data_IF_862289397369
#
_entry.id   IF_862289397369
#
_cell.length_a   1.000
_cell.length_b   1.000
_cell.length_c   1.000
_cell.angle_alpha   90.00
_cell.angle_beta   90.00
_cell.angle_gamma   90.00
#
_symmetry.space_group_name_H-M   'P 1'
#
loop_
_entity.id
_entity.type
_entity.pdbx_description
1 polymer ?
#
# COMPACT_ATOMS: atom_id res chain seq x y z
N UNK A 1 -9.71 22.85 -17.26
CA UNK A 1 -8.69 22.02 -16.93
C UNK A 1 -7.17 22.57 -15.86
N UNK A 2 -7.16 22.55 -14.30
CA UNK A 2 -6.37 23.19 -14.07
C UNK A 2 -5.13 22.92 -14.60
N UNK A 3 -4.54 23.75 -14.67
CA UNK A 3 -2.61 23.29 -15.11
C UNK A 3 -1.70 22.95 -13.59
N UNK A 4 -1.98 21.55 -13.63
CA UNK A 4 -1.11 20.97 -12.23
C UNK A 4 0.75 21.48 -12.50
N UNK A 5 1.14 22.07 -14.00
CA UNK A 5 2.44 21.75 -14.39
C UNK A 5 3.14 23.46 -13.36
N UNK A 6 1.89 23.94 -12.84
CA UNK A 6 2.86 24.90 -12.10
C UNK A 6 3.14 24.95 -10.73
N UNK A 7 2.57 23.74 -10.41
CA UNK A 7 3.09 23.85 -8.88
C UNK A 7 3.61 22.12 -8.58
N UNK A 8 3.09 21.88 -9.53
CA UNK A 8 3.47 20.45 -9.72
C UNK A 8 4.75 19.56 -9.05
N UNK A 9 5.47 19.02 -8.03
CA UNK A 9 6.64 17.63 -7.54
C UNK A 9 6.71 17.23 -8.94
N UNK A 10 7.62 17.31 -9.37
CA UNK A 10 8.18 16.81 -10.60
C UNK A 10 8.67 15.25 -9.97
N UNK A 11 8.33 13.79 -10.00
CA UNK A 11 8.63 12.76 -8.58
C UNK A 11 9.21 11.91 -9.56
N UNK A 12 10.45 11.65 -9.41
CA UNK A 12 11.12 9.59 -9.63
C UNK A 12 10.44 8.63 -9.09
N UNK A 13 10.16 7.85 -10.30
CA UNK A 13 9.46 6.56 -9.95
C UNK A 13 10.41 5.80 -9.09
N UNK A 14 9.89 5.76 -7.86
CA UNK A 14 11.09 5.19 -6.75
C UNK A 14 10.22 4.06 -5.70
N UNK A 15 11.40 3.00 -5.10
CA UNK A 15 10.49 2.39 -3.93
C UNK A 15 11.26 3.10 -2.72
N UNK A 16 10.08 2.93 -1.75
CA UNK A 16 10.99 2.96 -0.49
C UNK A 16 12.50 2.11 -0.67
N UNK A 17 13.36 2.67 0.01
CA UNK A 17 14.74 2.32 0.07
C UNK A 17 14.09 0.90 1.18
N UNK A 18 14.49 -0.51 1.29
CA UNK A 18 14.75 -1.24 2.65
C UNK A 18 15.48 -0.79 4.04
N UNK A 19 16.61 -0.62 3.25
CA UNK A 19 17.51 -0.62 4.77
C UNK A 19 16.78 0.65 5.16
N UNK A 20 16.66 1.57 4.78
CA UNK A 20 15.57 3.16 5.09
C UNK A 20 14.74 2.35 6.12
N UNK A 21 13.67 1.51 5.63
CA UNK A 21 12.82 1.61 6.38
C UNK A 21 13.04 0.45 7.49
N UNK A 22 14.17 -0.09 7.54
CA UNK A 22 14.76 -0.67 8.77
C UNK A 22 15.11 -0.34 9.70
N UNK A 23 16.09 1.18 9.00
CA UNK A 23 16.69 1.70 10.24
C UNK A 23 15.29 2.68 11.28
N UNK A 24 14.16 3.38 10.54
CA UNK A 24 13.18 3.66 10.84
C UNK A 24 12.41 3.21 11.78
N UNK A 25 12.27 1.69 11.66
CA UNK A 25 11.51 0.62 12.00
C UNK A 25 12.89 0.42 13.55
N UNK A 26 13.48 0.64 13.18
CA UNK A 26 14.41 0.09 14.62
C UNK A 26 14.82 1.16 15.47
N UNK A 27 14.33 2.70 15.06
CA UNK A 27 14.67 3.82 15.98
C UNK A 27 13.40 4.03 16.88
N UNK A 28 12.13 3.40 16.10
CA UNK A 28 10.53 3.75 16.54
C UNK A 28 10.36 2.74 17.51
N UNK A 29 10.64 1.13 17.50
CA UNK A 29 10.73 0.51 18.87
C UNK A 29 11.38 0.68 20.08
N UNK A 30 12.28 2.13 20.09
CA UNK A 30 12.68 2.73 21.02
C UNK A 30 11.63 3.76 21.88
N UNK A 31 11.20 3.84 21.38
CA UNK A 31 9.88 5.16 21.77
C UNK A 31 8.99 4.52 22.96
N UNK A 32 8.35 5.31 23.73
CA UNK A 32 8.12 4.91 25.22
C UNK A 32 6.83 4.93 24.66
N UNK A 33 5.82 5.04 23.90
CA UNK A 33 4.54 4.58 22.93
C UNK A 33 4.77 4.87 21.55
N UNK A 34 4.96 3.11 21.46
CA UNK A 34 5.04 2.93 20.17
C UNK A 34 3.88 3.47 18.78
N UNK A 35 4.64 4.25 17.96
CA UNK A 35 3.44 5.20 16.74
C UNK A 35 2.45 3.51 16.16
N UNK A 36 1.28 4.04 15.52
CA UNK A 36 0.95 3.68 14.67
C UNK A 36 1.24 3.17 13.04
N UNK A 37 1.59 2.23 12.74
CA UNK A 37 2.28 2.16 11.44
C UNK A 37 0.93 2.05 10.12
N UNK A 38 0.93 2.81 9.48
CA UNK A 38 0.04 3.02 8.20
C UNK A 38 0.72 3.02 7.06
N UNK A 39 0.73 2.13 6.31
CA UNK A 39 1.46 1.72 4.86
C UNK A 39 0.34 2.39 3.85
N UNK A 40 0.43 3.90 4.44
CA UNK A 40 -0.23 4.17 2.89
C UNK A 40 0.37 6.01 2.59
N UNK A 41 0.83 5.71 1.22
CA UNK A 41 1.37 7.33 1.15
C UNK A 41 0.62 7.34 -0.59
N UNK A 42 1.51 8.55 -1.82
CA UNK A 42 1.23 7.73 -2.66
C UNK A 42 1.58 6.75 -3.35
N UNK A 43 1.10 6.55 -4.40
CA UNK A 43 1.63 5.01 -5.40
C UNK A 43 0.50 3.30 -4.36
N UNK A 44 0.92 2.47 -4.91
CA UNK A 44 0.29 1.25 -4.73
C UNK A 44 1.45 0.29 -3.81
N UNK A 45 1.47 -0.24 -2.52
CA UNK A 45 2.22 -0.60 -2.55
C UNK A 45 2.16 -2.03 -2.68
N UNK A 46 1.57 -2.69 -3.31
CA UNK A 46 1.67 -3.76 -3.95
C UNK A 46 2.29 -4.45 -4.68
N UNK A 47 2.69 -2.93 -5.55
CA UNK A 47 3.68 -2.94 -6.54
C UNK A 47 4.85 -2.54 -6.34
N UNK A 48 5.28 -3.33 -4.91
CA UNK A 48 6.91 -3.08 -4.70
C UNK A 48 7.21 -4.61 -4.73
N UNK A 49 8.69 -4.43 -5.46
CA UNK A 49 8.88 -5.91 -5.59
C UNK A 49 9.29 -6.53 -4.45
N UNK A 50 9.89 -5.77 -2.87
CA UNK A 50 10.11 -6.29 -1.56
C UNK A 50 8.88 -6.62 -0.25
N UNK A 51 7.77 -6.08 -1.15
CA UNK A 51 6.36 -5.64 -0.27
C UNK A 51 6.51 -6.95 0.74
N UNK A 52 6.29 -7.97 0.20
CA UNK A 52 6.61 -9.18 1.46
C UNK A 52 7.44 -8.79 2.81
N UNK A 53 9.13 -8.65 2.01
CA UNK A 53 9.83 -8.15 2.98
C UNK A 53 9.79 -7.48 4.17
N UNK A 54 9.27 -6.25 3.52
CA UNK A 54 8.64 -5.16 4.92
C UNK A 54 8.42 -5.49 5.83
N UNK A 55 6.59 -6.57 5.69
CA UNK A 55 5.72 -6.95 6.47
C UNK A 55 6.62 -7.93 7.21
N UNK A 56 7.04 -8.95 6.71
CA UNK A 56 8.00 -9.47 7.76
C UNK A 56 9.20 -9.18 8.66
N UNK A 57 9.57 -7.88 8.33
CA UNK A 57 10.52 -7.08 8.97
C UNK A 57 9.32 -6.65 10.63
N UNK A 58 8.14 -6.01 9.79
CA UNK A 58 7.32 -5.60 10.98
C UNK A 58 7.12 -6.53 12.03
N UNK A 59 6.84 -7.96 11.48
CA UNK A 59 6.38 -9.00 12.33
C UNK A 59 7.15 -9.65 13.53
N UNK A 60 8.44 -9.51 13.08
CA UNK A 60 10.10 -9.56 13.84
C UNK A 60 9.56 -8.53 15.44
N UNK A 61 8.99 -7.29 15.10
CA UNK A 61 8.57 -6.86 16.62
C UNK A 61 7.35 -6.91 17.40
N UNK A 62 6.42 -8.34 16.45
CA UNK A 62 5.31 -8.38 16.72
C UNK A 62 3.77 -6.46 15.64
N UNK A 63 4.70 -6.39 15.49
CA UNK A 63 4.12 -4.63 14.60
C UNK A 63 3.42 -5.35 13.38
N UNK A 64 2.24 -4.73 13.57
CA UNK A 64 0.58 -5.31 12.52
C UNK A 64 0.44 -3.75 11.96
N UNK A 65 0.92 -3.52 10.70
CA UNK A 65 0.88 -2.10 10.01
C UNK A 65 -0.93 -2.50 9.95
N UNK A 66 -1.47 -1.18 9.55
CA UNK A 66 -2.64 -0.64 8.33
C UNK A 66 -2.34 -0.60 7.23
N UNK A 67 -2.57 -0.92 6.41
CA UNK A 67 -2.30 -0.97 5.07
C UNK A 67 -3.87 -0.58 4.28
N UNK A 68 -3.24 0.52 3.41
CA UNK A 68 -4.40 0.87 2.61
C UNK A 68 -4.01 0.48 0.94
N UNK A 69 -4.97 0.32 0.30
CA UNK A 69 -4.44 -0.72 -1.49
C UNK A 69 -5.75 -0.16 -2.36
N UNK A 70 -5.21 -0.31 -3.74
CA UNK A 70 -6.23 -0.57 -5.10
C UNK A 70 -6.44 -1.96 -5.16
N UNK A 71 -5.44 -2.88 -4.42
CA UNK A 71 -5.06 -4.33 -5.24
C UNK A 71 -4.59 -4.59 -6.22
N UNK A 72 -3.84 -2.94 -6.80
CA UNK A 72 -3.44 -3.13 -7.77
C UNK A 72 -1.55 -4.32 -8.21
N UNK A 73 -1.87 -5.02 -8.64
CA UNK A 73 -0.39 -5.69 -8.69
C UNK A 73 -0.36 -7.17 -7.48
N UNK A 74 -1.41 -7.11 -6.60
CA UNK A 74 -1.98 -8.37 -5.86
C UNK A 74 -1.84 -9.56 -6.62
N UNK A 75 -0.64 -10.39 -5.71
CA UNK A 75 -0.74 -11.93 -6.01
C UNK A 75 -1.26 -12.41 -5.03
N UNK A 76 -1.98 -14.06 -5.01
CA UNK A 76 -2.11 -14.73 -3.86
C UNK A 76 -1.20 -14.36 -2.65
N UNK A 77 0.24 -14.46 -2.91
CA UNK A 77 1.47 -14.43 -2.18
C UNK A 77 1.13 -13.05 -1.14
N UNK A 78 1.19 -12.19 -2.31
CA UNK A 78 0.67 -10.62 -1.35
C UNK A 78 -0.40 -10.46 -0.60
N UNK A 79 -1.65 -11.40 -1.19
CA UNK A 79 -2.60 -11.05 -0.51
C UNK A 79 -2.82 -11.67 0.86
N UNK A 80 -2.48 -12.90 0.72
CA UNK A 80 -2.03 -13.76 2.33
C UNK A 80 -0.88 -13.19 3.36
N UNK A 81 0.25 -12.79 2.64
CA UNK A 81 0.75 -11.69 3.70
C UNK A 81 0.63 -10.57 4.19
N UNK A 82 -0.83 -10.26 3.54
CA UNK A 82 -1.35 -9.18 4.45
C UNK A 82 -2.25 -9.46 5.19
N UNK A 83 -3.16 -10.55 4.85
CA UNK A 83 -3.81 -11.20 5.80
C UNK A 83 -2.62 -11.71 7.04
N UNK A 84 -2.27 -11.94 6.93
CA UNK A 84 -0.98 -12.71 7.83
C UNK A 84 -0.22 -11.90 8.84
N UNK A 85 -0.06 -10.56 8.01
CA UNK A 85 0.91 -9.57 8.78
C UNK A 85 0.49 -8.06 9.00
N UNK A 86 -0.62 -7.78 8.46
CA UNK A 86 -1.90 -6.45 8.74
C UNK A 86 -2.50 -6.69 9.82
N UNK A 87 -2.86 -5.32 10.51
CA UNK A 87 -3.69 -5.31 11.54
C UNK A 87 -5.02 -4.62 10.75
N UNK A 88 -5.06 -3.94 9.93
CA UNK A 88 -6.04 -3.43 8.96
C UNK A 88 -5.44 -3.17 7.63
N UNK A 89 -6.69 -4.17 6.67
CA UNK A 89 -6.45 -3.96 5.12
C UNK A 89 -7.76 -3.15 4.65
N UNK A 90 -7.28 -1.56 3.85
CA UNK A 90 -8.53 -0.80 3.22
C UNK A 90 -8.35 -1.30 2.50
N UNK A 91 -9.62 -0.90 1.18
CA UNK A 91 -9.56 -1.78 -0.20
C UNK A 91 -10.26 -0.62 -0.71
N UNK A 92 -9.67 0.05 -1.44
CA UNK A 92 -10.40 1.28 -2.52
C UNK A 92 -10.56 1.32 -3.70
N UNK A 93 -11.95 0.76 -3.97
CA UNK A 93 -12.94 0.41 -4.84
C UNK A 93 -13.45 1.52 -5.55
N UNK A 94 -13.65 3.33 -4.45
CA UNK A 94 -14.15 4.07 -5.40
C UNK A 94 -16.11 4.22 -5.75
N UNK A 95 -16.40 3.28 -5.35
CA UNK A 95 -18.12 2.71 -5.51
C UNK A 95 -18.03 2.16 -6.33
N UNK A 96 -19.50 2.07 -7.44
CA UNK A 96 -19.55 0.79 -8.46
C UNK A 96 -18.94 0.88 -9.80
N UNK A 97 -18.96 -0.24 -10.45
CA UNK A 97 -18.21 -0.39 -11.68
C UNK A 97 -18.22 1.23 -12.67
N UNK A 98 -19.35 1.43 -12.58
CA UNK A 98 -19.16 2.76 -13.39
C UNK A 98 -18.55 4.14 -12.98
N UNK A 99 -19.00 4.94 -11.29
CA UNK A 99 -17.74 5.12 -10.72
C UNK A 99 -16.44 5.25 -10.68
N UNK A 100 -15.88 3.66 -10.43
CA UNK A 100 -14.80 3.30 -10.43
C UNK A 100 -13.91 3.51 -11.81
N UNK A 101 -14.73 3.23 -12.88
CA UNK A 101 -13.90 3.66 -14.34
C UNK A 101 -13.84 4.84 -14.98
N UNK A 102 -15.16 5.67 -14.29
CA UNK A 102 -15.07 7.04 -14.90
C UNK A 102 -13.82 7.97 -14.01
N UNK A 103 -13.42 7.20 -12.45
CA UNK A 103 -12.30 8.09 -11.88
C UNK A 103 -10.81 7.42 -12.09
N UNK A 104 -10.94 5.95 -12.42
CA UNK A 104 -9.72 5.09 -12.79
C UNK A 104 -9.25 4.92 -14.00
N UNK A 105 -10.56 5.04 -14.88
CA UNK A 105 -9.85 4.89 -16.26
C UNK A 105 -9.64 3.81 -16.93
N UNK A 106 -10.47 2.22 -16.37
CA UNK A 106 -10.50 0.73 -16.03
C UNK A 106 -10.97 0.17 -15.75
N UNK A 107 -12.33 0.06 -16.47
CA UNK A 107 -13.20 -0.91 -15.64
C UNK A 107 -12.30 -2.71 -15.97
N UNK A 108 -11.53 -3.08 -16.63
CA UNK A 108 -10.96 -4.37 -16.28
C UNK A 108 -10.23 -4.07 -15.21
N UNK A 109 -9.39 -3.75 -14.90
CA UNK A 109 -9.01 -2.84 -13.22
C UNK A 109 -10.33 -3.16 -12.29
N UNK A 110 -11.30 -3.20 -12.66
CA UNK A 110 -12.71 -3.27 -11.34
C UNK A 110 -12.55 -4.76 -11.25
N UNK A 111 -12.65 -5.47 -12.35
CA UNK A 111 -13.24 -6.61 -12.27
C UNK A 111 -12.29 -7.45 -11.66
N UNK A 112 -11.16 -7.34 -12.12
CA UNK A 112 -9.84 -8.21 -11.44
C UNK A 112 -9.72 -7.36 -9.37
N UNK A 113 -10.01 -6.51 -9.01
CA UNK A 113 -10.09 -6.11 -7.87
C UNK A 113 -11.50 -6.76 -7.28
N UNK A 114 -12.21 -6.95 -8.25
CA UNK A 114 -13.60 -7.60 -7.58
C UNK A 114 -13.33 -9.08 -7.12
N UNK A 115 -12.75 -9.82 -8.20
CA UNK A 115 -12.11 -10.87 -7.93
C UNK A 115 -11.12 -11.55 -6.59
N UNK A 116 -10.29 -10.46 -6.32
CA UNK A 116 -9.91 -10.76 -5.42
C UNK A 116 -10.59 -10.19 -3.97
N UNK A 117 -11.31 -9.96 -4.17
CA UNK A 117 -12.46 -9.75 -2.91
C UNK A 117 -12.97 -11.16 -2.93
N UNK A 118 -13.59 -11.27 -3.78
CA UNK A 118 -14.38 -12.98 -3.39
C UNK A 118 -14.23 -13.86 -3.08
#
# INVERSE_FOLDING_TARGET
>A
MQNWNKYGVEREKKYMDFELFKNIIDEMIHFEKMPSIILSYEGESLVHPKFIQFLEYLDKYSIRPWITTSLLGGSIEKLNAMIDYCETISVSLDGNKEMFTNNRGSAKQFEKVNEQLT
#
